data_IF_916230132055
#
_entry.id   IF_916230132055
#
_cell.length_a   1.000
_cell.length_b   1.000
_cell.length_c   1.000
_cell.angle_alpha   90.00
_cell.angle_beta   90.00
_cell.angle_gamma   90.00
#
_symmetry.space_group_name_H-M   'P 1'
#
loop_
_entity.id
_entity.type
_entity.pdbx_description
1 polymer ?
#
# COMPACT_ATOMS: atom_id res chain seq x y z
N UNK A 1 -39.20 16.19 6.59
CA UNK A 1 -39.47 17.50 5.80
C UNK A 1 -38.38 18.01 5.43
N UNK A 2 -37.76 19.34 5.49
CA UNK A 2 -37.19 20.60 5.09
C UNK A 2 -35.62 19.27 5.09
N UNK A 3 -34.81 19.00 6.34
CA UNK A 3 -34.08 18.52 6.84
C UNK A 3 -34.06 17.67 5.70
N UNK A 4 -34.74 16.80 5.29
CA UNK A 4 -35.08 15.23 4.65
C UNK A 4 -34.66 15.29 3.09
N UNK A 5 -35.09 16.77 3.06
CA UNK A 5 -35.31 16.97 1.09
C UNK A 5 -34.28 17.89 0.94
N UNK A 6 -33.05 18.70 2.18
CA UNK A 6 -31.94 18.79 2.07
C UNK A 6 -30.46 17.59 1.88
N UNK A 7 -30.99 16.99 2.87
CA UNK A 7 -29.71 15.58 2.69
C UNK A 7 -30.15 15.28 1.57
N UNK A 8 -31.24 14.41 0.92
CA UNK A 8 -31.38 14.08 -0.45
C UNK A 8 -30.80 14.68 -2.06
N UNK A 9 -31.43 16.42 -1.65
CA UNK A 9 -30.49 16.65 -2.41
C UNK A 9 -29.20 17.13 -2.67
N UNK A 10 -28.41 16.79 -1.36
CA UNK A 10 -26.86 16.81 -1.31
C UNK A 10 -26.53 15.45 -1.87
N UNK A 11 -27.36 13.96 -1.97
CA UNK A 11 -27.04 12.89 -2.31
C UNK A 11 -27.18 13.18 -3.86
N UNK A 12 -27.99 13.37 -4.17
CA UNK A 12 -28.20 13.46 -5.35
C UNK A 12 -27.40 14.38 -6.29
N UNK A 13 -26.37 15.69 -5.80
CA UNK A 13 -25.77 15.93 -6.16
C UNK A 13 -23.95 15.16 -6.17
N UNK A 14 -23.65 13.94 -5.21
CA UNK A 14 -22.97 13.69 -5.15
C UNK A 14 -22.37 12.66 -6.81
N UNK A 15 -23.65 12.10 -6.94
CA UNK A 15 -23.83 11.28 -7.89
C UNK A 15 -23.06 11.31 -9.14
N UNK A 16 -23.51 12.50 -9.54
CA UNK A 16 -22.89 13.04 -11.37
C UNK A 16 -21.28 13.22 -10.98
N UNK A 17 -20.75 13.39 -9.89
CA UNK A 17 -19.46 13.53 -9.54
C UNK A 17 -18.68 12.59 -9.52
N UNK A 18 -18.74 11.48 -9.23
CA UNK A 18 -18.75 10.23 -8.76
C UNK A 18 -17.76 10.62 -7.32
N UNK A 19 -18.27 11.18 -6.91
CA UNK A 19 -17.81 11.71 -5.24
C UNK A 19 -18.04 11.56 -4.36
N UNK A 20 -17.64 10.23 -2.86
CA UNK A 20 -18.58 10.68 -1.89
C UNK A 20 -19.06 11.51 -1.14
N UNK A 21 -20.05 11.68 -0.75
CA UNK A 21 -20.82 12.48 0.04
C UNK A 21 -19.62 13.33 1.19
N UNK A 22 -19.46 12.49 2.02
CA UNK A 22 -18.40 12.50 2.72
C UNK A 22 -17.42 13.25 2.34
N UNK A 23 -15.91 12.86 1.22
CA UNK A 23 -15.35 14.40 0.47
C UNK A 23 -15.59 15.12 -0.32
N UNK A 24 -17.11 14.92 -0.71
CA UNK A 24 -17.27 16.64 -1.35
C UNK A 24 -17.96 17.26 -0.21
N UNK A 25 -18.78 16.85 0.88
CA UNK A 25 -19.35 18.07 1.60
C UNK A 25 -18.29 18.05 3.42
N UNK A 26 -17.99 16.45 3.51
CA UNK A 26 -17.09 16.40 4.75
C UNK A 26 -18.29 16.10 5.85
N UNK A 27 -19.37 15.53 5.20
CA UNK A 27 -20.73 14.84 6.13
C UNK A 27 -20.75 13.61 5.98
N UNK A 28 -20.96 13.14 7.15
CA UNK A 28 -20.65 11.42 7.21
C UNK A 28 -22.39 10.86 7.02
N UNK A 29 -22.96 10.38 6.08
CA UNK A 29 -24.21 9.96 5.14
C UNK A 29 -24.67 9.27 7.58
N UNK A 30 -25.47 9.55 7.45
CA UNK A 30 -26.89 9.10 8.70
C UNK A 30 -27.51 7.87 8.14
N UNK A 31 -26.77 6.81 9.05
CA UNK A 31 -27.33 5.30 8.75
C UNK A 31 -27.09 4.28 9.84
N UNK A 32 -27.74 3.21 9.43
CA UNK A 32 -27.02 2.08 10.15
C UNK A 32 -25.92 1.20 9.98
N UNK A 33 -25.37 1.85 8.75
CA UNK A 33 -24.10 1.96 7.92
C UNK A 33 -23.42 2.86 7.98
N UNK A 34 -23.18 3.72 8.84
CA UNK A 34 -22.32 5.00 9.12
C UNK A 34 -21.10 5.18 8.95
N UNK A 35 -20.33 4.10 8.66
CA UNK A 35 -19.11 4.14 7.76
C UNK A 35 -18.96 4.06 5.95
N UNK A 36 -18.61 5.72 5.79
CA UNK A 36 -18.14 5.77 4.54
C UNK A 36 -16.76 4.87 3.43
N UNK A 37 -16.52 4.61 4.39
CA UNK A 37 -15.69 3.13 4.04
C UNK A 37 -15.77 2.33 2.37
N UNK A 38 -16.93 1.99 2.16
CA UNK A 38 -17.96 1.52 1.63
C UNK A 38 -17.82 2.21 0.11
N UNK A 39 -18.12 3.36 0.08
CA UNK A 39 -18.19 4.55 -1.05
C UNK A 39 -16.71 5.29 -1.14
N UNK A 40 -16.02 5.40 -0.46
CA UNK A 40 -14.68 5.47 -0.47
C UNK A 40 -13.95 4.82 -1.41
N UNK A 41 -14.24 3.10 -0.92
CA UNK A 41 -13.04 2.34 -1.89
C UNK A 41 -13.68 2.20 -3.43
N UNK A 42 -15.13 2.51 -3.29
CA UNK A 42 -15.60 2.63 -4.81
C UNK A 42 -15.22 3.69 -5.63
N UNK A 43 -15.09 4.74 -4.75
CA UNK A 43 -14.51 6.06 -5.39
C UNK A 43 -12.91 5.43 -5.76
N UNK A 44 -12.07 5.21 -4.66
CA UNK A 44 -10.39 4.52 -5.06
C UNK A 44 -10.82 3.60 -6.34
N UNK A 45 -11.56 2.59 -6.40
CA UNK A 45 -11.15 1.49 -7.57
C UNK A 45 -11.78 2.49 -9.11
N UNK A 46 -12.61 3.49 -8.57
CA UNK A 46 -13.35 4.36 -9.93
C UNK A 46 -11.55 4.86 -10.61
N UNK A 47 -11.16 5.93 -9.35
CA UNK A 47 -9.54 6.85 -9.50
C UNK A 47 -9.05 6.02 -9.93
N UNK A 48 -8.81 4.23 -9.50
CA UNK A 48 -7.55 3.72 -9.76
C UNK A 48 -7.94 3.18 -11.84
N UNK A 49 -9.10 2.97 -11.98
CA UNK A 49 -9.82 2.70 -13.19
C UNK A 49 -9.48 3.98 -14.03
N UNK A 50 -9.64 4.77 -13.98
CA UNK A 50 -8.87 5.73 -14.55
C UNK A 50 -6.99 5.93 -14.69
N UNK A 51 -6.63 6.23 -13.59
CA UNK A 51 -5.13 5.78 -13.71
C UNK A 51 -4.44 4.54 -14.07
N UNK A 52 -5.36 3.91 -14.33
CA UNK A 52 -5.12 2.44 -15.59
C UNK A 52 -5.27 3.13 -16.87
N UNK A 53 -6.32 3.20 -17.17
CA UNK A 53 -7.03 3.60 -18.78
C UNK A 53 -6.43 4.80 -19.61
N UNK A 54 -6.04 5.89 -18.61
CA UNK A 54 -5.66 7.29 -19.41
C UNK A 54 -4.36 7.64 -18.94
N UNK A 55 -3.65 7.61 -17.57
CA UNK A 55 -2.79 8.03 -16.98
C UNK A 55 -1.52 7.27 -17.39
N UNK A 56 -1.68 5.88 -17.11
CA UNK A 56 -0.55 5.36 -16.75
C UNK A 56 0.00 4.46 -18.47
N UNK A 57 -0.47 4.74 -19.46
CA UNK A 57 -0.29 4.95 -21.06
C UNK A 57 0.68 5.65 -21.34
N UNK A 58 0.41 6.96 -20.97
CA UNK A 58 0.82 8.32 -21.33
C UNK A 58 2.44 8.58 -20.71
N UNK A 59 2.27 7.87 -19.00
CA UNK A 59 3.94 7.61 -18.30
C UNK A 59 4.70 6.67 -18.93
N UNK A 60 3.63 5.57 -19.29
CA UNK A 60 4.68 4.56 -19.81
C UNK A 60 5.34 5.09 -21.44
N UNK A 61 4.90 6.14 -21.85
CA UNK A 61 5.31 6.54 -23.33
C UNK A 61 6.60 7.32 -22.66
N UNK A 62 6.11 8.26 -21.59
CA UNK A 62 7.21 9.40 -21.45
C UNK A 62 8.74 9.06 -20.73
N UNK A 63 8.25 7.37 -20.53
CA UNK A 63 9.25 6.76 -19.38
C UNK A 63 10.19 6.12 -20.73
N UNK A 64 9.58 5.33 -21.39
CA UNK A 64 10.33 4.42 -22.48
C UNK A 64 11.39 6.22 -23.85
N UNK A 65 10.71 7.22 -23.80
CA UNK A 65 11.70 8.40 -24.33
C UNK A 65 12.82 8.69 -23.01
N UNK A 66 12.57 8.64 -22.06
CA UNK A 66 13.49 9.27 -21.24
C UNK A 66 14.53 8.33 -20.72
N UNK A 67 14.35 7.12 -20.95
CA UNK A 67 15.28 6.11 -21.25
C UNK A 67 16.05 6.39 -22.03
N UNK A 68 15.43 6.28 -23.60
CA UNK A 68 16.11 6.44 -24.80
C UNK A 68 16.80 7.71 -24.91
N UNK A 69 16.79 8.90 -24.47
CA UNK A 69 17.28 10.41 -23.89
C UNK A 69 18.71 9.96 -22.71
N UNK A 70 18.42 9.04 -21.54
CA UNK A 70 19.35 8.97 -20.71
C UNK A 70 20.26 8.15 -20.80
N UNK A 71 20.03 6.74 -21.40
CA UNK A 71 20.80 5.38 -21.41
C UNK A 71 20.81 4.98 -23.05
N UNK A 72 20.35 5.30 -23.66
CA UNK A 72 20.50 4.97 -25.03
C UNK A 72 19.41 3.77 -25.23
N UNK A 73 18.82 3.26 -24.62
CA UNK A 73 18.51 1.87 -24.64
C UNK A 73 17.05 1.90 -24.19
N UNK A 74 16.04 0.53 -23.76
CA UNK A 74 15.12 0.30 -22.91
C UNK A 74 15.35 -0.90 -22.22
N UNK A 75 15.15 -0.64 -21.05
CA UNK A 75 15.23 -1.32 -20.29
C UNK A 75 13.48 -1.41 -20.15
N UNK A 76 12.85 -3.15 -20.43
CA UNK A 76 11.25 -3.63 -20.13
C UNK A 76 11.67 -3.85 -18.55
N UNK A 77 12.32 -4.01 -17.64
CA UNK A 77 12.52 -4.32 -16.60
C UNK A 77 11.85 -3.14 -15.41
N UNK A 78 11.88 -1.93 -16.33
CA UNK A 78 11.98 -1.03 -15.72
C UNK A 78 10.16 -0.26 -15.81
N UNK A 79 9.60 -0.60 -14.59
CA UNK A 79 7.68 -0.16 -14.90
C UNK A 79 7.36 1.32 -14.26
N UNK A 80 6.52 1.55 -14.49
CA UNK A 80 5.74 2.46 -13.61
C UNK A 80 4.62 1.44 -12.56
N UNK A 81 4.07 2.13 -11.67
CA UNK A 81 3.03 1.63 -11.05
C UNK A 81 2.45 2.59 -9.64
N UNK A 82 1.42 2.59 -9.55
CA UNK A 82 0.42 3.74 -8.97
C UNK A 82 0.84 3.37 -7.86
N UNK A 83 1.11 4.34 -6.42
CA UNK A 83 0.86 4.23 -5.03
C UNK A 83 -0.96 3.62 -4.57
N UNK A 84 -0.68 2.70 -3.59
CA UNK A 84 -1.92 2.09 -3.65
C UNK A 84 -3.24 3.78 -2.71
N UNK A 85 -4.00 4.19 -3.47
CA UNK A 85 -5.34 4.98 -3.14
C UNK A 85 -5.53 5.01 -1.64
N UNK A 86 -5.41 3.57 -1.13
CA UNK A 86 -6.00 3.23 0.49
C UNK A 86 -5.38 3.91 1.46
N UNK A 87 -5.27 4.89 2.36
CA UNK A 87 -4.70 4.81 3.19
C UNK A 87 -4.80 3.86 4.20
N UNK A 88 -3.83 3.46 4.50
CA UNK A 88 -4.08 2.63 6.05
C UNK A 88 -3.85 3.51 6.78
N UNK A 89 -4.70 3.19 8.46
CA UNK A 89 -4.16 4.19 9.42
C UNK A 89 -2.90 3.16 10.27
N UNK A 90 -2.68 3.57 11.16
CA UNK A 90 -1.41 3.11 11.94
C UNK A 90 -1.41 1.47 12.10
N UNK A 91 -2.61 1.23 12.99
CA UNK A 91 -3.37 -0.04 13.16
C UNK A 91 -2.97 -0.96 12.11
N UNK A 92 -3.87 -0.48 10.91
CA UNK A 92 -4.16 -1.73 9.64
C UNK A 92 -3.15 -1.99 9.27
N UNK A 93 -1.90 -0.84 9.25
CA UNK A 93 -0.20 -1.04 8.85
C UNK A 93 0.42 -1.90 9.61
N UNK A 94 0.09 -1.80 11.05
CA UNK A 94 0.92 -2.62 12.16
C UNK A 94 0.18 -4.23 11.77
N UNK A 95 -0.78 -4.30 11.47
CA UNK A 95 -1.26 -5.56 11.30
C UNK A 95 -1.09 -6.46 9.91
N UNK A 96 -0.79 -5.35 8.97
CA UNK A 96 -0.55 -5.57 7.61
C UNK A 96 0.95 -6.29 8.04
N UNK A 97 1.94 -5.61 8.37
CA UNK A 97 3.38 -5.92 8.70
C UNK A 97 3.46 -7.00 10.09
N UNK A 98 2.46 -6.99 10.33
CA UNK A 98 2.72 -8.28 11.08
C UNK A 98 2.38 -9.53 10.32
N UNK A 99 1.21 -9.54 9.39
CA UNK A 99 0.98 -10.84 8.56
C UNK A 99 2.11 -11.25 7.35
N UNK A 100 2.70 -9.95 6.90
CA UNK A 100 3.64 -10.37 6.06
C UNK A 100 5.16 -10.54 6.73
N UNK A 101 5.78 -10.49 7.83
CA UNK A 101 6.36 -10.72 8.36
C UNK A 101 5.95 -12.50 9.03
N UNK A 102 4.89 -12.64 9.46
CA UNK A 102 4.23 -14.28 9.39
C UNK A 102 4.48 -14.81 8.38
N UNK A 103 4.01 -14.69 7.30
CA UNK A 103 4.28 -14.99 5.68
C UNK A 103 5.71 -15.65 5.74
N UNK A 104 6.68 -14.29 5.72
CA UNK A 104 7.92 -14.11 5.02
C UNK A 104 8.55 -15.95 6.45
N UNK A 105 8.37 -15.66 7.35
CA UNK A 105 9.09 -16.71 8.47
C UNK A 105 8.43 -18.04 7.74
N UNK A 106 7.48 -18.48 7.56
CA UNK A 106 6.85 -19.41 6.96
C UNK A 106 7.48 -19.94 5.52
N UNK A 107 7.35 -19.20 4.64
CA UNK A 107 8.52 -19.06 3.44
C UNK A 107 9.67 -19.52 3.41
N UNK A 108 10.68 -18.81 4.66
CA UNK A 108 12.29 -19.17 5.18
C UNK A 108 11.89 -20.18 5.38
N UNK A 109 11.21 -21.00 6.29
CA UNK A 109 10.89 -21.83 7.39
C UNK A 109 10.73 -23.36 6.10
N UNK A 110 10.53 -23.07 4.92
CA UNK A 110 9.72 -23.76 3.89
C UNK A 110 10.65 -24.12 2.70
N UNK A 111 11.80 -22.97 3.20
CA UNK A 111 12.88 -23.37 2.08
C UNK A 111 12.73 -22.51 0.54
N UNK A 112 11.46 -21.93 0.63
CA UNK A 112 11.25 -21.01 -0.77
C UNK A 112 11.14 -19.70 -0.87
N UNK A 113 11.89 -18.85 0.57
CA UNK A 113 12.58 -17.70 0.54
C UNK A 113 13.39 -17.65 1.29
N UNK A 114 15.04 -16.86 0.63
CA UNK A 114 15.96 -16.32 1.24
C UNK A 114 15.75 -15.40 3.02
N UNK A 115 16.75 -15.53 3.75
CA UNK A 115 16.47 -14.30 4.39
C UNK A 115 17.24 -12.79 4.24
N UNK A 116 17.99 -13.12 2.95
CA UNK A 116 18.65 -12.43 2.25
C UNK A 116 17.73 -11.11 1.26
N UNK A 117 16.98 -12.18 0.56
CA UNK A 117 15.54 -12.27 -0.47
C UNK A 117 14.64 -11.13 0.76
N UNK A 118 14.14 -11.62 2.40
CA UNK A 118 13.50 -10.85 2.99
C UNK A 118 14.09 -10.12 3.16
N UNK A 119 15.31 -9.55 3.36
CA UNK A 119 15.86 -8.43 4.02
C UNK A 119 16.07 -7.49 2.98
N UNK A 120 16.36 -7.42 2.20
CA UNK A 120 16.42 -6.66 0.80
C UNK A 120 14.93 -6.18 0.44
N UNK A 121 13.86 -6.87 0.21
CA UNK A 121 12.26 -6.35 0.46
C UNK A 121 12.27 -5.17 1.38
N UNK A 122 12.57 -5.70 2.76
CA UNK A 122 11.62 -4.81 3.57
C UNK A 122 13.33 -3.48 3.68
N UNK A 123 14.44 -3.87 3.30
CA UNK A 123 14.70 -2.19 2.85
C UNK A 123 14.38 -1.56 1.85
N UNK A 124 13.79 -2.10 0.79
CA UNK A 124 13.25 -1.48 -0.41
C UNK A 124 11.82 -0.70 0.04
N UNK A 125 10.59 -1.46 0.77
CA UNK A 125 9.72 -0.81 1.36
C UNK A 125 9.55 -0.08 2.29
N UNK A 126 8.92 0.99 1.62
CA UNK A 126 9.46 2.42 2.26
C UNK A 126 8.01 2.09 3.83
N UNK A 127 7.23 0.96 3.71
CA UNK A 127 6.06 0.94 4.52
C UNK A 127 6.38 0.11 5.29
N UNK A 128 7.76 -0.68 5.29
CA UNK A 128 7.88 -1.78 6.29
C UNK A 128 8.54 -0.94 7.57
N UNK A 129 8.77 0.32 7.94
CA UNK A 129 9.46 0.76 8.47
C UNK A 129 11.04 0.24 8.77
N UNK A 130 11.63 -0.40 7.53
CA UNK A 130 12.94 -1.17 8.26
C UNK A 130 13.54 -0.55 6.74
N UNK A 131 13.46 0.79 6.33
CA UNK A 131 14.12 0.97 5.62
C UNK A 131 15.76 1.85 5.23
N UNK A 132 16.18 1.92 6.58
CA UNK A 132 17.46 1.85 7.29
C UNK A 132 18.48 0.61 7.37
N UNK A 133 17.61 -0.63 6.94
CA UNK A 133 18.66 -1.97 7.36
C UNK A 133 19.31 -1.68 5.95
N UNK A 134 20.61 -2.21 6.35
CA UNK A 134 21.78 -2.52 4.86
C UNK A 134 21.24 -3.95 4.59
N UNK A 135 20.90 -4.23 3.33
CA UNK A 135 20.43 -5.44 2.67
C UNK A 135 21.57 -6.33 3.08
N UNK A 136 23.05 -5.99 2.51
CA UNK A 136 24.18 -6.90 2.23
C UNK A 136 24.64 -7.07 3.86
N UNK A 137 24.38 -6.28 5.12
CA UNK A 137 25.02 -6.74 6.26
C UNK A 137 24.03 -7.41 7.39
N UNK A 138 24.39 -8.83 7.13
CA UNK A 138 23.87 -9.95 7.95
C UNK A 138 24.57 -9.68 9.48
N UNK A 139 23.24 -9.28 10.59
CA UNK A 139 23.37 -9.45 12.14
C UNK A 139 24.16 -10.67 12.34
N UNK A 140 25.42 -10.71 13.05
CA UNK A 140 26.23 -11.67 13.84
C UNK A 140 25.01 -12.34 15.04
N UNK A 141 24.70 -13.69 14.34
CA UNK A 141 24.23 -14.31 15.53
C UNK A 141 24.38 -14.11 16.84
N UNK A 142 23.62 -13.18 17.61
CA UNK A 142 24.15 -13.86 19.47
C UNK A 142 23.85 -15.07 19.43
N UNK A 143 24.93 -15.85 19.47
CA UNK A 143 25.36 -17.14 20.58
C UNK A 143 24.84 -16.63 21.78
N UNK A 144 23.55 -16.76 22.25
CA UNK A 144 23.39 -17.28 23.39
C UNK A 144 23.73 -18.67 23.54
N UNK A 145 25.13 -18.49 24.18
CA UNK A 145 25.30 -19.56 25.12
C UNK A 145 24.63 -19.83 26.28
N UNK A 146 23.42 -20.50 26.56
CA UNK A 146 22.40 -20.89 27.38
C UNK A 146 23.06 -22.29 28.16
N UNK A 147 24.44 -22.33 27.90
CA UNK A 147 24.73 -23.48 28.91
C UNK A 147 25.68 -23.17 29.99
N UNK A 148 25.64 -22.38 31.14
CA UNK A 148 25.93 -22.72 32.50
C UNK A 148 24.96 -21.89 33.32
N UNK A 149 24.45 -22.52 34.06
CA UNK A 149 23.76 -22.73 35.69
C UNK A 149 23.21 -23.69 36.40
N UNK A 150 23.87 -25.25 36.07
CA UNK A 150 23.61 -26.19 36.51
C UNK A 150 24.34 -27.19 37.13
N UNK A 151 25.34 -26.78 37.72
CA UNK A 151 26.24 -27.24 39.12
C UNK A 151 26.42 -26.09 40.29
N UNK A 152 25.78 -26.30 40.87
CA UNK A 152 26.17 -26.05 42.53
C UNK A 152 25.29 -26.52 43.34
#
# INVERSE_FOLDING_TARGET
GLVDLWAKSQELMAMPSHTPLVKLTGITPSGLNASSDGEIRVYNDWISGLQNAFILPQIMKILRIAQMSLFGEIDNNISFEFDSLKQMDDSELADLNLKKAQTAGALIEAGVLSQEDERSRLSNDQDSGYGFIDPDKVPESLDLDLTDETEQ
#
